data_IF_407049535196
#
_entry.id   IF_407049535196
#
_cell.length_a   1.000
_cell.length_b   1.000
_cell.length_c   1.000
_cell.angle_alpha   90.00
_cell.angle_beta   90.00
_cell.angle_gamma   90.00
#
_symmetry.space_group_name_H-M   'P 1'
#
loop_
_entity.id
_entity.type
_entity.pdbx_description
1 polymer ?
#
# COMPACT_ATOMS: atom_id res chain seq x y z
N UNK A 1 -6.73 5.86 11.06
CA UNK A 1 -6.01 7.07 11.08
C UNK A 1 -5.08 7.13 9.81
N UNK A 2 -4.56 7.85 8.87
CA UNK A 2 -3.34 8.28 8.10
C UNK A 2 -2.16 8.30 8.62
N UNK A 3 -1.00 7.43 8.70
CA UNK A 3 0.15 7.73 9.14
C UNK A 3 1.48 7.90 8.01
N UNK A 4 1.87 8.84 8.25
CA UNK A 4 3.42 8.64 7.35
C UNK A 4 4.67 7.76 8.13
N UNK A 5 5.23 6.60 7.30
CA UNK A 5 6.57 5.93 8.07
C UNK A 5 7.42 6.49 6.98
N UNK A 6 9.15 6.20 7.37
CA UNK A 6 10.13 6.06 5.96
C UNK A 6 10.42 4.44 6.28
N UNK A 7 10.27 3.96 4.65
CA UNK A 7 10.81 2.44 4.41
C UNK A 7 11.99 2.61 4.31
N UNK A 8 12.58 3.60 3.72
CA UNK A 8 13.87 4.03 3.40
C UNK A 8 14.09 5.75 3.05
N UNK A 9 15.47 5.25 2.85
CA UNK A 9 16.01 7.19 2.54
C UNK A 9 15.46 7.89 1.33
N UNK A 10 14.82 7.03 0.71
CA UNK A 10 13.99 7.46 -0.73
C UNK A 10 12.40 7.08 -0.73
N UNK A 11 12.25 6.24 0.23
CA UNK A 11 10.83 5.58 0.33
C UNK A 11 10.11 5.75 1.63
N UNK A 12 8.90 6.95 1.36
CA UNK A 12 8.05 6.86 2.28
C UNK A 12 6.45 6.08 1.96
N UNK A 13 6.28 5.56 3.00
CA UNK A 13 4.90 5.02 3.00
C UNK A 13 4.16 5.90 3.76
N UNK A 14 2.53 6.05 2.99
CA UNK A 14 1.12 6.75 3.45
C UNK A 14 0.60 5.24 4.39
N UNK A 15 0.68 4.75 5.53
CA UNK A 15 -0.24 3.85 5.68
C UNK A 15 -1.29 4.22 6.43
N UNK A 16 -2.88 3.46 6.06
CA UNK A 16 -4.12 4.05 6.52
C UNK A 16 -4.83 2.75 6.80
N UNK A 17 -4.86 2.85 8.71
CA UNK A 17 -5.21 1.34 9.72
C UNK A 17 -5.80 2.15 10.94
N UNK A 18 -6.69 1.02 11.00
CA UNK A 18 -7.00 0.16 11.33
C UNK A 18 -8.12 -0.38 10.08
N UNK A 19 -7.87 -1.42 9.06
CA UNK A 19 -9.12 -1.93 8.20
C UNK A 19 -9.39 -2.93 9.33
N UNK A 20 -10.47 -3.01 9.12
CA UNK A 20 -11.16 -4.49 10.38
C UNK A 20 -11.08 -5.63 9.67
N UNK A 21 -10.52 -6.07 8.44
CA UNK A 21 -10.53 -7.08 7.51
C UNK A 21 -10.19 -6.87 6.07
N UNK A 22 -10.07 -8.44 5.51
CA UNK A 22 -9.46 -8.19 4.22
C UNK A 22 -10.12 -7.30 3.33
N UNK A 23 -11.73 -7.53 3.12
CA UNK A 23 -12.86 -7.12 2.67
C UNK A 23 -12.88 -5.47 2.44
N UNK A 24 -12.99 -4.86 3.68
CA UNK A 24 -13.05 -3.48 3.80
C UNK A 24 -11.63 -2.95 3.50
N UNK A 25 -10.63 -3.63 3.57
CA UNK A 25 -9.43 -3.01 3.26
C UNK A 25 -9.20 -3.28 1.06
N UNK A 26 -9.78 -4.02 1.15
CA UNK A 26 -9.71 -4.13 -0.33
C UNK A 26 -11.37 -3.47 -1.07
N UNK A 27 -11.66 -3.04 -0.32
CA UNK A 27 -12.56 -2.02 -0.72
C UNK A 27 -12.35 -0.76 -0.81
N UNK A 28 -11.78 -0.10 0.64
CA UNK A 28 -10.63 1.29 0.20
C UNK A 28 -10.03 0.81 -0.64
N UNK A 29 -9.38 0.14 -0.88
CA UNK A 29 -8.10 -0.10 -2.47
C UNK A 29 -8.93 0.18 -3.61
N UNK A 30 -9.54 -0.08 -4.08
CA UNK A 30 -10.40 -0.16 -5.26
C UNK A 30 -11.25 1.36 -5.34
N UNK A 31 -11.59 1.75 -3.79
CA UNK A 31 -12.22 3.37 -4.41
C UNK A 31 -10.93 4.43 -4.18
N UNK A 32 -9.95 3.84 -3.53
CA UNK A 32 -8.39 5.13 -3.70
C UNK A 32 -7.84 4.91 -4.87
N UNK A 33 -7.74 3.38 -5.62
CA UNK A 33 -7.33 3.83 -7.21
C UNK A 33 -8.27 4.19 -7.93
N UNK A 34 -9.67 4.46 -7.83
CA UNK A 34 -10.29 4.89 -8.71
C UNK A 34 -10.48 6.24 -8.70
N UNK A 35 -10.09 7.22 -7.27
CA UNK A 35 -10.52 8.56 -7.06
C UNK A 35 -9.27 9.14 -7.70
N UNK A 36 -9.49 10.05 -8.81
CA UNK A 36 -8.91 11.34 -9.48
C UNK A 36 -8.18 12.05 -8.57
N UNK A 37 -7.24 12.23 -8.36
CA UNK A 37 -6.06 13.42 -7.82
C UNK A 37 -6.18 13.21 -6.35
N UNK A 38 -6.77 12.03 -5.57
CA UNK A 38 -6.43 11.42 -4.51
C UNK A 38 -4.88 11.53 -3.92
N UNK A 39 -3.95 11.10 -5.27
CA UNK A 39 -2.50 11.61 -4.66
C UNK A 39 -1.72 12.84 -5.19
N UNK A 40 -2.57 13.83 -5.34
CA UNK A 40 -2.52 15.47 -5.56
C UNK A 40 -1.53 15.50 -6.38
N UNK A 41 -0.55 16.02 -6.58
CA UNK A 41 0.73 16.30 -7.75
C UNK A 41 1.41 14.77 -8.17
N UNK A 42 1.23 14.00 -7.57
CA UNK A 42 1.90 13.00 -7.87
C UNK A 42 1.78 11.99 -9.39
N UNK A 43 2.28 11.98 -10.01
CA UNK A 43 2.23 11.10 -11.17
C UNK A 43 2.19 9.60 -10.47
N UNK A 44 1.42 8.57 -11.38
CA UNK A 44 0.93 7.31 -11.08
C UNK A 44 2.25 6.59 -11.24
N UNK A 45 3.31 7.17 -11.80
CA UNK A 45 4.76 6.35 -11.95
C UNK A 45 5.45 6.38 -10.23
N UNK A 46 5.11 7.12 -9.53
CA UNK A 46 5.67 8.31 -8.37
C UNK A 46 5.15 7.07 -7.19
N UNK A 47 4.26 6.83 -7.25
CA UNK A 47 3.50 5.73 -6.08
C UNK A 47 2.95 4.64 -6.53
N UNK A 48 2.81 3.89 -5.47
CA UNK A 48 2.23 2.46 -5.47
C UNK A 48 1.53 1.87 -4.60
N UNK A 49 0.19 1.45 -4.65
CA UNK A 49 -0.91 1.36 -3.96
C UNK A 49 -0.81 -0.52 -3.90
N UNK A 50 -0.94 -0.97 -2.13
CA UNK A 50 -1.27 -2.30 -1.72
C UNK A 50 -1.88 -2.61 -0.84
N UNK A 51 -2.63 -3.56 -0.43
CA UNK A 51 -3.08 -4.34 0.92
C UNK A 51 -2.36 -4.95 1.55
N UNK A 52 -1.69 -4.26 2.53
CA UNK A 52 -1.08 -5.60 3.27
C UNK A 52 -1.47 -6.07 4.93
N UNK A 53 -1.32 -7.29 5.13
CA UNK A 53 -1.55 -7.56 6.43
C UNK A 53 -0.80 -7.60 7.91
N UNK A 54 -0.80 -7.17 8.94
CA UNK A 54 0.10 -6.88 10.09
C UNK A 54 1.04 -7.54 10.18
N UNK A 55 0.70 -9.26 9.98
CA UNK A 55 1.95 -9.83 9.86
C UNK A 55 2.81 -10.23 8.55
N UNK A 56 2.40 -9.51 7.56
CA UNK A 56 3.05 -9.13 6.73
C UNK A 56 3.72 -8.01 6.29
N UNK A 57 3.51 -6.84 7.02
CA UNK A 57 3.77 -5.67 7.21
C UNK A 57 5.26 -5.59 8.08
N UNK A 58 5.35 -6.34 9.25
CA UNK A 58 6.25 -6.50 9.48
C UNK A 58 7.39 -6.53 9.08
N UNK A 59 7.48 -7.89 8.59
CA UNK A 59 8.22 -8.78 7.50
C UNK A 59 8.86 -7.75 6.35
N UNK A 60 7.24 -7.39 5.64
CA UNK A 60 8.02 -5.71 5.01
C UNK A 60 8.87 -4.65 5.45
N UNK A 61 8.38 -4.21 5.98
CA UNK A 61 9.27 -2.98 7.16
C UNK A 61 10.83 -3.95 7.67
N UNK A 62 11.48 -4.76 7.62
CA UNK A 62 12.36 -5.75 7.60
C UNK A 62 13.10 -5.86 6.42
N UNK A 63 12.49 -6.78 6.05
CA UNK A 63 12.74 -6.81 4.00
C UNK A 63 12.92 -5.79 3.18
N UNK A 64 11.98 -4.39 3.65
CA UNK A 64 12.03 -3.56 2.48
C UNK A 64 12.18 -3.78 1.15
N UNK A 65 11.63 -4.77 0.81
CA UNK A 65 11.59 -5.00 -0.72
C UNK A 65 10.27 -5.30 -1.15
N UNK A 66 10.19 -3.77 -1.56
CA UNK A 66 8.80 -3.00 -2.39
C UNK A 66 8.66 -3.66 -3.67
N UNK A 67 9.73 -4.79 -4.52
CA UNK A 67 9.17 -5.31 -5.64
C UNK A 67 8.84 -6.66 -5.08
N UNK A 68 9.21 -7.19 -4.56
CA UNK A 68 8.75 -8.38 -4.28
C UNK A 68 7.28 -8.73 -3.64
N UNK A 69 6.78 -7.59 -2.29
CA UNK A 69 5.89 -7.09 -1.94
C UNK A 69 4.61 -7.28 -3.09
N UNK A 70 5.12 -6.23 -4.10
CA UNK A 70 3.89 -5.36 -5.13
C UNK A 70 3.88 -6.90 -6.02
N UNK A 71 4.70 -7.48 -6.25
CA UNK A 71 5.14 -9.12 -7.22
C UNK A 71 3.95 -9.99 -6.58
N UNK A 72 3.93 -10.30 -5.30
CA UNK A 72 3.21 -10.98 -4.64
C UNK A 72 1.73 -10.61 -4.55
N UNK A 73 1.27 -9.04 -4.60
CA UNK A 73 0.00 -8.51 -3.77
C UNK A 73 -0.61 -8.49 -5.40
N UNK A 74 0.13 -8.22 -6.93
CA UNK A 74 -0.36 -8.21 -8.04
C UNK A 74 -0.92 -9.80 -8.24
N UNK A 75 -0.18 -11.04 -7.38
CA UNK A 75 -0.33 -12.14 -7.87
C UNK A 75 -1.21 -13.06 -7.54
N UNK A 76 -1.49 -12.19 -6.28
CA UNK A 76 -3.06 -13.11 -5.56
C UNK A 76 -3.90 -11.92 -5.41
N UNK A 77 -4.19 -11.11 -5.71
CA UNK A 77 -5.33 -9.60 -5.36
C UNK A 77 -5.35 -9.10 -6.73
N UNK A 78 -4.71 -8.51 -7.51
CA UNK A 78 -5.32 -7.73 -8.48
C UNK A 78 -5.77 -8.85 -9.49
N UNK A 79 -6.99 -8.43 -10.06
CA UNK A 79 -7.51 -9.11 -11.04
C UNK A 79 -7.00 -9.23 -12.43
#
# INVERSE_FOLDING_TARGET
SVNSKELTKHISLIVVEPLKNKDEAMEYYRKAVAEQGLMGTLQEKDYSLFVISEENFTIFMEDKSVVDYLNFFTNKYKP
#
